data_IF_880072556846
#
_entry.id   IF_880072556846
#
_cell.length_a   1.000
_cell.length_b   1.000
_cell.length_c   1.000
_cell.angle_alpha   90.00
_cell.angle_beta   90.00
_cell.angle_gamma   90.00
#
_symmetry.space_group_name_H-M   'P 1'
#
loop_
_entity.id
_entity.type
_entity.pdbx_description
1 polymer ?
#
# COMPACT_ATOMS: atom_id res chain seq x y z
N UNK A 1 -18.31 28.29 -29.62
CA UNK A 1 -18.85 28.54 -28.56
C UNK A 1 -18.60 28.40 -27.15
N UNK A 2 -17.66 27.93 -26.80
CA UNK A 2 -17.36 27.30 -25.18
C UNK A 2 -16.82 28.21 -24.24
N UNK A 3 -16.40 29.57 -24.76
CA UNK A 3 -15.49 30.50 -23.99
C UNK A 3 -16.02 31.45 -22.94
N UNK A 4 -17.64 31.36 -22.34
CA UNK A 4 -18.19 31.75 -21.39
C UNK A 4 -18.60 31.16 -20.38
N UNK A 5 -17.49 30.18 -20.10
CA UNK A 5 -18.14 29.85 -18.57
C UNK A 5 -17.56 30.35 -17.32
N UNK A 6 -18.20 29.94 -15.86
CA UNK A 6 -17.26 30.54 -14.93
C UNK A 6 -17.17 29.03 -14.09
N UNK A 7 -16.46 28.24 -14.53
CA UNK A 7 -16.16 27.05 -13.74
C UNK A 7 -15.24 26.99 -12.76
N UNK A 8 -15.38 26.95 -11.46
CA UNK A 8 -14.30 26.37 -10.24
C UNK A 8 -13.95 24.99 -10.76
N UNK A 9 -12.69 24.68 -11.08
CA UNK A 9 -12.20 23.79 -11.36
C UNK A 9 -11.88 22.92 -10.00
N UNK A 10 -11.48 23.50 -8.99
CA UNK A 10 -11.87 22.95 -7.64
C UNK A 10 -12.53 21.96 -7.39
N UNK A 11 -13.37 23.18 -7.34
CA UNK A 11 -15.20 22.23 -7.05
C UNK A 11 -15.62 21.19 -7.91
N UNK A 12 -15.42 21.18 -9.05
CA UNK A 12 -15.95 20.48 -10.21
C UNK A 12 -14.88 18.80 -9.78
N UNK A 13 -13.41 19.13 -9.78
CA UNK A 13 -12.30 18.23 -9.44
C UNK A 13 -12.31 17.26 -8.05
N UNK A 14 -12.54 18.20 -6.77
CA UNK A 14 -12.76 17.66 -5.41
C UNK A 14 -14.00 17.54 -5.11
N UNK A 15 -14.02 16.38 -4.06
CA UNK A 15 -14.88 16.56 -3.06
C UNK A 15 -14.68 17.19 -1.69
N UNK A 16 -15.56 17.65 -1.44
CA UNK A 16 -15.24 18.71 -0.39
C UNK A 16 -15.02 17.84 0.98
N UNK A 17 -15.87 16.35 1.27
CA UNK A 17 -15.82 15.85 2.18
C UNK A 17 -15.56 14.21 1.79
N UNK A 18 -14.33 13.77 2.44
CA UNK A 18 -14.58 12.14 2.00
C UNK A 18 -14.33 11.11 3.51
N UNK A 19 -15.26 10.30 3.09
CA UNK A 19 -15.26 9.43 4.24
C UNK A 19 -13.93 8.51 4.80
N UNK A 20 -13.34 8.79 5.19
CA UNK A 20 -12.56 7.13 6.01
C UNK A 20 -12.95 6.54 7.08
N UNK A 21 -13.25 5.06 7.10
CA UNK A 21 -13.32 4.36 8.21
C UNK A 21 -12.51 3.20 8.44
N UNK A 22 -12.33 2.74 9.80
CA UNK A 22 -11.21 2.35 9.99
C UNK A 22 -11.60 1.40 11.24
N UNK A 23 -11.70 0.17 11.29
CA UNK A 23 -12.24 -1.12 12.44
C UNK A 23 -10.80 -1.51 13.21
N UNK A 24 -10.71 -1.62 14.25
CA UNK A 24 -9.68 -2.44 14.69
C UNK A 24 -10.78 -3.41 16.41
N UNK A 25 -9.76 -4.44 15.80
CA UNK A 25 -10.42 -5.43 16.86
C UNK A 25 -8.71 -5.76 17.67
N UNK A 26 -8.57 -6.84 19.17
CA UNK A 26 -7.94 -6.87 19.31
C UNK A 26 -8.38 -8.17 20.73
N UNK A 27 -7.94 -9.33 20.68
CA UNK A 27 -7.71 -10.21 21.66
C UNK A 27 -6.45 -10.61 22.56
N UNK A 28 -6.72 -10.41 24.01
CA UNK A 28 -5.52 -11.39 24.04
C UNK A 28 -5.69 -12.23 25.28
N UNK A 29 -4.71 -12.85 26.32
CA UNK A 29 -5.03 -13.85 27.12
C UNK A 29 -3.65 -14.53 27.20
N UNK A 30 -3.45 -15.41 28.06
CA UNK A 30 -2.30 -15.65 28.64
C UNK A 30 -2.07 -16.27 30.14
N UNK A 31 -1.01 -16.93 30.19
CA UNK A 31 -1.31 -17.88 32.01
C UNK A 31 0.31 -17.46 32.41
N UNK A 32 0.67 -17.88 33.29
CA UNK A 32 2.30 -17.51 33.39
C UNK A 32 3.28 -18.21 32.74
N UNK A 33 3.25 -18.90 32.17
CA UNK A 33 3.86 -19.41 30.98
C UNK A 33 3.30 -19.31 29.62
N UNK A 34 2.74 -18.65 29.62
CA UNK A 34 2.32 -18.41 28.11
C UNK A 34 1.08 -17.14 27.71
N UNK A 35 1.64 -15.99 27.25
CA UNK A 35 1.12 -14.86 26.54
C UNK A 35 1.04 -15.33 25.20
N UNK A 36 -0.36 -14.47 24.48
CA UNK A 36 -0.92 -14.12 23.09
C UNK A 36 -1.91 -12.93 23.27
N UNK A 37 -1.53 -12.70 22.01
CA UNK A 37 -2.48 -11.52 21.38
C UNK A 37 -2.47 -11.55 20.05
N UNK A 38 -3.77 -11.67 19.26
CA UNK A 38 -4.23 -11.30 17.89
C UNK A 38 -4.70 -9.85 17.71
N UNK A 39 -5.02 -9.40 16.68
CA UNK A 39 -5.06 -8.26 16.10
C UNK A 39 -5.84 -7.68 15.04
N UNK A 40 -6.71 -7.50 14.33
CA UNK A 40 -7.22 -7.24 13.29
C UNK A 40 -7.19 -6.13 13.03
N UNK A 41 -7.17 -5.00 11.74
CA UNK A 41 -7.65 -3.97 11.76
C UNK A 41 -8.20 -3.75 10.16
N UNK A 42 -9.27 -3.18 9.89
CA UNK A 42 -9.63 -2.84 8.22
C UNK A 42 -9.55 -1.51 8.29
N UNK A 43 -9.08 -0.77 7.40
CA UNK A 43 -9.15 0.83 6.87
C UNK A 43 -9.68 0.32 5.57
N UNK A 44 -11.16 1.80 5.53
CA UNK A 44 -11.60 2.12 3.99
C UNK A 44 -11.17 3.38 3.56
N UNK A 45 -10.48 3.93 2.91
CA UNK A 45 -10.61 5.22 2.11
C UNK A 45 -10.59 5.49 0.98
N UNK A 46 -11.61 6.54 0.98
CA UNK A 46 -12.08 7.11 -0.74
C UNK A 46 -11.76 8.16 -1.28
N UNK A 47 -10.95 8.60 -2.19
CA UNK A 47 -9.97 9.28 -2.79
C UNK A 47 -10.53 10.76 -2.50
N UNK A 48 -10.04 11.68 -3.14
CA UNK A 48 -10.40 13.32 -2.94
C UNK A 48 -11.19 13.45 -4.33
N UNK A 49 -10.77 12.96 -5.32
CA UNK A 49 -11.23 13.13 -7.03
C UNK A 49 -12.39 12.25 -6.33
N UNK A 50 -13.64 14.02 -7.66
CA UNK A 50 -15.03 13.50 -7.77
C UNK A 50 -15.17 12.80 -8.91
N UNK A 51 -14.72 12.59 -10.00
CA UNK A 51 -14.87 11.95 -11.20
C UNK A 51 -13.85 10.49 -11.17
N UNK A 52 -14.36 9.73 -11.64
CA UNK A 52 -14.07 7.93 -11.43
C UNK A 52 -13.76 7.52 -9.94
N UNK A 53 -13.25 5.98 -10.16
CA UNK A 53 -12.93 5.00 -8.62
C UNK A 53 -11.95 5.50 -8.25
N UNK A 54 -11.39 5.98 -7.10
CA UNK A 54 -10.19 6.31 -6.44
C UNK A 54 -10.65 5.64 -5.44
N UNK A 55 -10.46 4.29 -4.37
CA UNK A 55 -10.24 4.15 -3.15
C UNK A 55 -9.45 3.00 -2.85
N UNK A 56 -8.76 3.08 -1.25
CA UNK A 56 -7.93 2.47 -0.85
C UNK A 56 -8.71 1.52 0.63
N UNK A 57 -8.24 0.02 0.14
CA UNK A 57 -8.90 -1.12 1.17
C UNK A 57 -7.44 -1.59 1.38
N UNK A 58 -7.49 -1.37 3.67
CA UNK A 58 -6.03 -2.04 3.68
C UNK A 58 -6.49 -2.59 5.27
N UNK A 59 -6.39 -4.55 4.83
CA UNK A 59 -6.11 -5.20 5.69
C UNK A 59 -5.30 -5.58 6.52
N UNK A 60 -5.25 -5.74 7.99
CA UNK A 60 -4.02 -6.35 8.58
C UNK A 60 -4.24 -7.19 9.87
N UNK A 61 -3.75 -8.08 10.17
CA UNK A 61 -3.67 -9.14 11.14
C UNK A 61 -2.16 -9.25 11.31
N UNK A 62 -2.36 -9.51 12.98
CA UNK A 62 -1.41 -9.25 13.67
C UNK A 62 -1.53 -10.53 14.72
N UNK A 63 -0.12 -11.40 14.86
CA UNK A 63 -0.33 -12.23 16.22
C UNK A 63 1.16 -12.32 16.53
N UNK A 64 1.03 -12.24 17.98
CA UNK A 64 2.00 -12.93 18.67
C UNK A 64 1.78 -13.66 20.13
N UNK A 65 2.70 -14.35 19.73
CA UNK A 65 2.75 -15.68 20.93
C UNK A 65 4.31 -15.59 21.58
N UNK A 66 4.47 -15.50 22.88
CA UNK A 66 5.62 -15.82 23.78
C UNK A 66 5.26 -16.62 25.28
N UNK A 67 5.59 -17.94 24.67
CA UNK A 67 6.28 -18.92 25.14
C UNK A 67 7.15 -19.49 26.29
N UNK A 68 7.34 -19.82 27.84
CA UNK A 68 8.14 -20.30 28.25
C UNK A 68 8.35 -21.74 28.10
N UNK A 69 8.83 -21.97 27.44
CA UNK A 69 8.97 -23.94 27.08
C UNK A 69 9.71 -24.84 27.95
N UNK A 70 10.65 -24.01 28.63
CA UNK A 70 11.58 -24.59 30.15
C UNK A 70 11.71 -23.40 30.77
N UNK A 71 12.18 -23.40 32.09
CA UNK A 71 12.31 -22.51 33.50
C UNK A 71 13.59 -21.56 32.85
N UNK A 72 14.42 -22.01 31.41
CA UNK A 72 15.40 -21.67 31.09
C UNK A 72 15.47 -21.19 29.44
N UNK A 73 14.03 -21.72 28.70
CA UNK A 73 14.13 -21.43 27.55
C UNK A 73 12.71 -20.76 27.28
N UNK A 74 12.86 -19.54 26.58
CA UNK A 74 11.30 -18.82 26.25
C UNK A 74 11.73 -18.62 24.40
N UNK A 75 10.68 -18.61 23.81
CA UNK A 75 10.75 -18.79 22.77
C UNK A 75 9.02 -17.52 22.52
N UNK A 76 9.62 -16.53 21.61
CA UNK A 76 8.66 -15.77 21.11
C UNK A 76 8.62 -15.25 19.29
N UNK A 77 6.87 -15.60 19.21
CA UNK A 77 7.18 -15.43 17.29
C UNK A 77 6.07 -14.59 17.40
N UNK A 78 6.24 -13.99 16.47
CA UNK A 78 5.68 -12.30 15.59
C UNK A 78 4.83 -12.87 14.31
N UNK A 79 3.85 -12.50 14.03
CA UNK A 79 3.27 -12.25 12.40
C UNK A 79 2.34 -11.37 12.00
N UNK A 80 2.64 -10.79 11.22
CA UNK A 80 2.28 -9.47 10.52
C UNK A 80 2.07 -10.17 9.25
N UNK A 81 0.35 -10.19 8.90
CA UNK A 81 -0.12 -9.89 7.48
C UNK A 81 -0.98 -8.95 7.13
N UNK A 82 -0.41 -7.70 5.96
CA UNK A 82 -1.12 -6.52 5.80
C UNK A 82 -1.31 -6.56 3.79
N UNK A 83 -2.58 -5.99 3.86
CA UNK A 83 -3.07 -6.25 2.48
C UNK A 83 -3.35 -4.83 2.38
N UNK A 84 -3.64 -4.67 0.84
CA UNK A 84 -3.60 -3.19 0.43
C UNK A 84 -4.32 -3.61 -1.09
N UNK A 85 -5.36 -2.92 -0.96
CA UNK A 85 -6.07 -3.27 -2.34
C UNK A 85 -6.32 -1.33 -2.52
N UNK A 86 -5.79 -0.54 -4.00
CA UNK A 86 -5.87 0.31 -4.14
C UNK A 86 -6.50 0.07 -5.95
N UNK A 87 -7.71 1.01 -6.15
CA UNK A 87 -7.61 0.97 -7.38
C UNK A 87 -8.14 2.62 -8.00
N UNK A 88 -7.67 3.17 -8.47
CA UNK A 88 -7.38 4.18 -8.94
C UNK A 88 -7.64 4.75 -10.57
N UNK A 89 -8.74 5.91 -11.09
CA UNK A 89 -8.55 6.17 -12.54
C UNK A 89 -6.86 6.11 -13.22
N UNK A 90 -6.20 5.45 -13.95
CA UNK A 90 -5.53 5.37 -14.75
C UNK A 90 -4.66 6.80 -15.11
N UNK A 91 -5.43 7.66 -15.53
CA UNK A 91 -5.09 8.90 -15.53
C UNK A 91 -5.15 9.77 -14.43
N UNK A 92 -5.14 9.58 -13.07
CA UNK A 92 -4.78 10.25 -12.21
C UNK A 92 -3.16 10.19 -11.82
N UNK A 93 -2.64 11.13 -12.33
CA UNK A 93 -0.84 11.16 -12.26
C UNK A 93 -0.85 12.73 -11.97
N UNK A 94 0.26 12.73 -11.66
CA UNK A 94 0.99 14.34 -11.61
C UNK A 94 0.90 15.11 -12.51
N UNK A 95 0.92 14.79 -13.70
CA UNK A 95 0.74 16.17 -14.96
C UNK A 95 -0.89 16.38 -14.83
N UNK A 96 -2.13 15.04 -14.00
CA UNK A 96 -3.41 15.82 -14.31
C UNK A 96 -3.45 16.82 -13.24
N UNK A 97 -2.71 16.62 -12.21
CA UNK A 97 -2.57 17.60 -11.16
C UNK A 97 -2.51 19.35 -11.04
N UNK A 98 -1.05 18.62 -12.24
CA UNK A 98 -0.50 20.33 -12.43
C UNK A 98 -1.49 20.30 -13.14
N UNK A 99 -2.85 20.06 -14.20
CA UNK A 99 -3.22 20.75 -15.15
C UNK A 99 -4.56 21.28 -14.72
N UNK A 100 -4.81 20.94 -13.53
CA UNK A 100 -6.14 21.62 -12.85
C UNK A 100 -5.66 22.84 -12.21
N UNK A 101 -4.52 23.00 -11.84
CA UNK A 101 -4.32 24.53 -11.42
C UNK A 101 -3.83 25.74 -12.58
N UNK A 102 -4.06 24.92 -13.92
CA UNK A 102 -3.77 26.11 -15.15
C UNK A 102 -4.56 25.89 -15.66
N UNK A 103 -6.24 25.43 -15.40
CA UNK A 103 -7.46 25.35 -15.85
C UNK A 103 -7.95 26.70 -15.97
N UNK A 104 -8.61 27.78 -17.29
CA UNK A 104 -9.17 29.07 -17.46
C UNK A 104 -10.37 28.80 -16.61
N UNK A 105 -10.78 29.26 -16.09
CA UNK A 105 -12.41 29.46 -15.80
C UNK A 105 -13.62 29.65 -16.81
N UNK A 106 -13.17 30.35 -18.15
CA UNK A 106 -14.12 30.58 -18.98
C UNK A 106 -14.11 29.15 -19.92
N UNK A 107 -13.16 28.12 -19.69
CA UNK A 107 -13.98 27.08 -20.52
C UNK A 107 -15.22 26.21 -19.44
N UNK A 108 -16.03 25.72 -20.31
CA UNK A 108 -16.99 24.92 -19.59
C UNK A 108 -16.53 23.34 -19.43
N UNK A 109 -16.85 22.55 -18.41
CA UNK A 109 -16.86 21.09 -17.88
C UNK A 109 -18.05 20.58 -19.09
N UNK A 110 -18.85 21.10 -19.55
CA UNK A 110 -19.83 19.89 -20.38
C UNK A 110 -19.66 21.04 -21.72
N UNK A 111 -20.30 20.18 -23.09
CA UNK A 111 -20.41 20.79 -23.98
C UNK A 111 -22.22 21.27 -23.88
N UNK A 112 -22.65 21.90 -25.19
CA UNK A 112 -23.98 22.17 -25.18
C UNK A 112 -25.01 20.72 -25.11
N UNK A 113 -24.43 19.71 -25.53
CA UNK A 113 -24.85 18.32 -26.01
C UNK A 113 -24.83 17.57 -24.75
N UNK A 114 -24.59 17.54 -23.69
CA UNK A 114 -24.00 17.62 -22.29
C UNK A 114 -23.25 16.45 -22.39
N UNK A 115 -21.74 16.70 -22.83
CA UNK A 115 -20.68 15.84 -22.82
C UNK A 115 -19.73 16.72 -22.16
N UNK A 116 -18.54 15.69 -21.66
CA UNK A 116 -17.62 16.23 -21.52
C UNK A 116 -16.66 17.04 -22.36
N UNK A 117 -16.53 18.25 -22.08
CA UNK A 117 -15.24 18.79 -22.99
C UNK A 117 -14.31 18.62 -23.30
N UNK A 118 -13.35 18.47 -24.79
CA UNK A 118 -12.39 18.08 -25.28
C UNK A 118 -11.12 19.06 -24.38
N UNK A 119 -10.37 18.39 -23.69
CA UNK A 119 -9.05 18.73 -23.10
C UNK A 119 -9.49 18.81 -21.73
N UNK A 120 -10.58 18.84 -20.60
CA UNK A 120 -11.08 19.09 -19.38
C UNK A 120 -10.70 17.58 -18.75
N UNK A 121 -10.11 16.83 -19.44
CA UNK A 121 -9.65 15.37 -18.39
C UNK A 121 -10.71 14.68 -17.79
N UNK A 122 -12.08 15.00 -17.75
CA UNK A 122 -13.01 14.19 -17.07
C UNK A 122 -13.21 13.14 -17.45
N UNK A 123 -13.46 13.29 -18.76
CA UNK A 123 -13.82 11.81 -19.42
C UNK A 123 -12.35 11.10 -19.62
N UNK A 124 -11.27 11.14 -19.17
CA UNK A 124 -10.16 10.52 -19.17
C UNK A 124 -10.01 9.69 -17.71
N UNK A 125 -10.52 10.27 -16.81
CA UNK A 125 -11.01 9.90 -15.49
C UNK A 125 -12.31 9.07 -15.34
N UNK A 126 -13.39 9.07 -15.85
CA UNK A 126 -14.22 8.32 -16.26
C UNK A 126 -14.20 7.12 -16.94
N UNK A 127 -13.43 7.26 -18.30
CA UNK A 127 -14.02 6.06 -19.12
C UNK A 127 -12.24 5.82 -19.59
N UNK A 128 -11.27 6.13 -19.20
CA UNK A 128 -9.64 6.34 -19.85
C UNK A 128 -8.87 4.89 -19.29
N UNK A 129 -9.80 3.82 -18.51
CA UNK A 129 -9.27 2.73 -17.72
C UNK A 129 -9.17 2.85 -16.08
N UNK A 130 -8.27 1.64 -15.71
CA UNK A 130 -8.16 2.19 -14.43
C UNK A 130 -6.80 1.39 -13.90
N UNK A 131 -5.98 1.79 -12.89
CA UNK A 131 -5.16 1.19 -12.07
C UNK A 131 -5.28 0.42 -11.01
N UNK A 132 -5.07 -0.45 -10.70
CA UNK A 132 -5.69 -1.37 -9.69
C UNK A 132 -4.04 -2.00 -8.99
N UNK A 133 -3.99 -1.56 -7.95
CA UNK A 133 -2.61 -2.46 -6.97
C UNK A 133 -3.03 -3.21 -5.93
N UNK A 134 -2.75 -4.37 -6.09
CA UNK A 134 -2.44 -5.19 -4.70
C UNK A 134 -1.52 -5.48 -4.35
N UNK A 135 -1.05 -5.11 -3.25
CA UNK A 135 0.16 -5.37 -1.79
C UNK A 135 -0.38 -5.89 -0.51
N UNK A 136 0.57 -7.57 -0.55
CA UNK A 136 0.46 -8.19 0.21
C UNK A 136 2.18 -8.21 0.72
N UNK A 137 2.01 -7.92 2.38
CA UNK A 137 3.23 -7.94 3.34
C UNK A 137 2.84 -8.81 4.23
N UNK A 138 3.83 -9.79 4.01
CA UNK A 138 4.01 -10.89 5.07
C UNK A 138 5.50 -10.94 6.04
N UNK A 139 4.98 -10.72 7.63
CA UNK A 139 6.37 -10.68 8.24
C UNK A 139 6.37 -11.45 9.24
N UNK A 140 6.90 -12.50 9.33
CA UNK A 140 7.38 -12.96 10.33
C UNK A 140 8.59 -13.28 11.26
N UNK A 141 8.84 -13.32 12.79
CA UNK A 141 9.75 -13.70 13.09
C UNK A 141 9.97 -14.41 14.81
N UNK A 142 10.78 -15.20 14.79
CA UNK A 142 11.00 -16.48 15.51
C UNK A 142 11.89 -15.66 16.43
N UNK A 143 12.20 -15.76 17.66
CA UNK A 143 12.99 -15.55 18.66
C UNK A 143 13.32 -16.25 19.75
N UNK A 144 14.13 -17.45 20.14
CA UNK A 144 14.67 -18.22 20.98
C UNK A 144 15.28 -17.22 22.55
N UNK A 145 15.38 -17.48 23.68
CA UNK A 145 15.82 -16.76 24.74
C UNK A 145 16.44 -17.90 25.71
N UNK A 146 17.33 -18.36 25.72
CA UNK A 146 17.93 -19.66 26.05
C UNK A 146 18.38 -18.61 27.82
N UNK A 147 18.08 -19.13 28.82
CA UNK A 147 19.20 -18.53 29.79
C UNK A 147 19.67 -19.90 30.69
N UNK A 148 20.83 -19.87 29.95
CA UNK A 148 21.59 -21.64 30.69
C UNK A 148 22.01 -21.31 32.28
N UNK A 149 22.38 -20.53 32.42
CA UNK A 149 23.20 -20.12 34.08
C UNK A 149 22.61 -18.10 34.13
N UNK A 150 22.48 -18.10 35.51
CA UNK A 150 22.51 -16.68 35.85
C UNK A 150 23.42 -15.66 35.26
N UNK A 151 23.09 -14.68 34.80
CA UNK A 151 23.61 -13.66 33.78
C UNK A 151 24.02 -14.26 32.62
N UNK A 152 23.68 -15.12 32.19
CA UNK A 152 24.25 -15.54 31.02
C UNK A 152 22.82 -16.16 29.61
N UNK A 153 22.76 -15.54 29.15
CA UNK A 153 21.78 -15.25 27.90
C UNK A 153 22.70 -15.82 26.26
N UNK A 154 21.52 -16.76 25.29
CA UNK A 154 21.85 -16.46 24.19
C UNK A 154 20.64 -16.48 23.66
N UNK A 155 20.95 -15.75 22.43
CA UNK A 155 19.44 -15.22 21.71
C UNK A 155 19.61 -15.94 20.30
N UNK A 156 18.58 -16.34 19.60
CA UNK A 156 18.47 -16.93 17.63
C UNK A 156 17.38 -16.10 17.53
N UNK A 157 17.67 -15.70 16.94
CA UNK A 157 16.45 -14.71 15.62
C UNK A 157 16.49 -14.95 14.67
N UNK A 158 15.47 -15.69 14.18
CA UNK A 158 14.83 -15.25 12.85
C UNK A 158 13.71 -14.43 11.87
N UNK A 159 13.73 -13.47 11.11
CA UNK A 159 13.26 -12.82 10.74
C UNK A 159 12.90 -13.48 9.09
N UNK A 160 11.46 -13.45 8.87
CA UNK A 160 11.25 -13.44 7.08
C UNK A 160 10.08 -12.34 6.68
N UNK A 161 10.58 -11.30 6.11
CA UNK A 161 9.50 -10.41 5.01
C UNK A 161 9.20 -10.69 3.79
N UNK A 162 7.89 -10.85 3.31
CA UNK A 162 7.65 -11.27 1.54
C UNK A 162 6.80 -9.83 1.44
N UNK A 163 7.12 -9.43 0.45
CA UNK A 163 6.22 -8.44 -0.24
C UNK A 163 6.17 -8.93 -1.33
N UNK A 164 4.75 -9.31 -2.31
CA UNK A 164 4.02 -9.12 -3.30
C UNK A 164 3.16 -8.16 -3.92
N UNK A 165 3.81 -7.45 -5.07
CA UNK A 165 2.87 -6.66 -5.43
C UNK A 165 2.42 -6.66 -6.61
N UNK A 166 1.37 -6.75 -7.12
CA UNK A 166 0.68 -6.98 -8.52
C UNK A 166 -0.24 -5.34 -8.92
N UNK A 167 0.61 -4.83 -10.20
CA UNK A 167 -0.23 -3.75 -10.58
C UNK A 167 -0.44 -3.82 -11.66
N UNK A 168 -2.01 -3.52 -12.15
CA UNK A 168 -2.60 -3.56 -13.17
C UNK A 168 -2.85 -2.27 -13.37
N UNK A 169 -2.81 -1.73 -15.39
CA UNK A 169 -2.62 -0.67 -15.84
C UNK A 169 -3.47 -1.29 -16.91
N UNK A 170 -5.15 -0.88 -16.98
CA UNK A 170 -5.78 -0.81 -18.06
C UNK A 170 -6.07 0.52 -18.59
N UNK A 171 -5.74 0.75 -20.06
CA UNK A 171 -5.39 2.25 -20.47
C UNK A 171 -6.47 1.93 -21.83
N UNK A 172 -7.63 2.29 -21.98
CA UNK A 172 -9.01 2.41 -22.67
C UNK A 172 -8.69 3.97 -23.57
N UNK A 173 -9.20 3.76 -25.11
CA UNK A 173 -9.33 5.33 -25.90
C UNK A 173 -10.51 5.84 -25.27
N UNK A 174 -10.57 7.23 -25.09
CA UNK A 174 -11.68 7.85 -25.11
C UNK A 174 -12.08 9.04 -26.28
N UNK A 175 -13.47 8.92 -25.98
CA UNK A 175 -14.56 9.55 -26.68
C UNK A 175 -14.60 11.08 -26.82
N UNK A 176 -14.28 12.28 -27.62
CA UNK A 176 -14.90 13.84 -27.60
C UNK A 176 -15.96 13.69 -28.37
N UNK A 177 -16.81 14.91 -28.69
CA UNK A 177 -18.06 14.78 -29.62
C UNK A 177 -17.99 16.35 -30.58
N UNK A 178 -18.50 16.09 -31.44
CA UNK A 178 -18.49 17.13 -32.23
C UNK A 178 -19.34 18.15 -31.89
N UNK A 179 -19.82 19.20 -32.48
CA UNK A 179 -21.19 20.28 -32.11
C UNK A 179 -22.42 19.38 -32.51
N UNK A 180 -21.92 18.45 -33.44
CA UNK A 180 -23.55 17.87 -34.26
C UNK A 180 -23.51 16.22 -33.11
N UNK A 181 -22.51 16.27 -32.31
CA UNK A 181 -22.73 14.80 -31.38
C UNK A 181 -22.19 13.46 -32.09
N UNK A 182 -21.09 13.77 -33.29
CA UNK A 182 -20.73 12.64 -33.76
C UNK A 182 -19.29 12.38 -32.80
N UNK A 183 -19.04 10.87 -32.32
CA UNK A 183 -17.96 10.72 -31.62
C UNK A 183 -16.67 10.51 -32.47
N UNK A 184 -15.64 11.27 -31.74
CA UNK A 184 -14.02 10.93 -32.29
C UNK A 184 -13.88 10.74 -31.08
N UNK A 185 -12.39 9.84 -32.00
CA UNK A 185 -11.36 9.77 -31.03
C UNK A 185 -10.55 10.75 -30.12
N UNK A 186 -10.48 10.93 -29.13
CA UNK A 186 -8.98 11.61 -28.72
C UNK A 186 -8.20 11.89 -28.47
N UNK A 187 -7.28 12.50 -29.32
CA UNK A 187 -5.72 12.64 -29.64
C UNK A 187 -5.54 13.48 -28.34
N UNK A 188 -5.31 12.68 -27.03
CA UNK A 188 -4.50 14.10 -26.07
C UNK A 188 -3.92 13.51 -25.27
N UNK A 189 -2.65 12.50 -26.37
CA UNK A 189 -1.49 12.21 -26.24
C UNK A 189 -1.61 10.46 -25.35
N UNK A 190 -2.66 10.45 -25.05
CA UNK A 190 -3.30 9.12 -24.33
C UNK A 190 -3.12 7.56 -25.14
N UNK A 191 -3.54 7.99 -26.63
CA UNK A 191 -3.53 7.00 -27.45
C UNK A 191 -4.51 6.72 -27.96
N UNK A 192 -4.05 5.88 -28.84
CA UNK A 192 -5.59 5.06 -29.64
C UNK A 192 -6.04 3.95 -29.47
N UNK A 193 -5.28 3.14 -28.82
CA UNK A 193 -5.21 2.16 -28.83
C UNK A 193 -5.33 1.27 -27.53
N UNK A 194 -6.43 0.44 -27.38
CA UNK A 194 -6.63 -0.14 -26.22
C UNK A 194 -5.43 -1.27 -25.57
N UNK A 195 -4.64 -0.67 -24.16
CA UNK A 195 -3.59 -1.73 -23.81
C UNK A 195 -3.62 -2.11 -22.46
N UNK A 196 -3.25 -2.88 -21.78
CA UNK A 196 -2.88 -3.69 -20.48
C UNK A 196 -1.83 -3.61 -20.17
N UNK A 197 -1.08 -2.88 -19.05
CA UNK A 197 0.27 -3.31 -17.95
C UNK A 197 -0.25 -4.05 -16.92
N UNK A 198 0.34 -5.59 -17.04
CA UNK A 198 0.83 -6.25 -15.72
C UNK A 198 2.06 -6.12 -15.36
N UNK A 199 1.92 -5.14 -14.16
CA UNK A 199 3.55 -5.30 -13.24
C UNK A 199 3.37 -6.48 -11.65
N UNK A 200 4.29 -7.16 -12.07
CA UNK A 200 4.69 -8.52 -10.71
C UNK A 200 5.78 -8.17 -9.80
N UNK A 201 5.32 -7.29 -8.33
CA UNK A 201 7.16 -7.45 -7.88
C UNK A 201 6.91 -8.52 -6.44
N UNK A 202 7.92 -8.87 -6.17
CA UNK A 202 7.85 -10.15 -5.36
C UNK A 202 9.63 -9.37 -4.81
N UNK A 203 9.64 -9.58 -3.65
CA UNK A 203 10.49 -9.23 -2.60
C UNK A 203 10.54 -9.62 -0.96
N UNK A 204 11.68 -11.09 -1.30
CA UNK A 204 12.05 -11.66 0.40
C UNK A 204 13.04 -10.99 0.85
N UNK A 205 13.06 -10.79 2.29
CA UNK A 205 14.43 -10.63 2.97
C UNK A 205 14.11 -11.08 3.88
N UNK A 206 15.38 -12.32 4.49
CA UNK A 206 15.40 -12.58 5.59
C UNK A 206 16.67 -12.26 6.49
N UNK A 207 16.38 -12.67 7.86
CA UNK A 207 17.78 -11.96 8.61
C UNK A 207 17.41 -13.17 10.15
N UNK A 208 18.93 -13.79 9.89
CA UNK A 208 19.22 -14.22 11.79
C UNK A 208 20.17 -13.78 12.42
N UNK A 209 19.93 -13.45 13.05
CA UNK A 209 20.98 -12.60 14.55
C UNK A 209 21.09 -14.20 15.51
N UNK A 210 22.09 -14.34 15.50
CA UNK A 210 22.27 -14.96 16.91
C UNK A 210 23.40 -14.65 17.81
N UNK A 211 23.08 -14.35 19.06
CA UNK A 211 24.18 -13.25 19.78
C UNK A 211 23.79 -13.81 21.30
N UNK A 212 24.74 -13.43 22.20
CA UNK A 212 24.89 -13.96 23.36
C UNK A 212 25.26 -13.21 24.42
N UNK A 213 25.39 -12.76 25.36
CA UNK A 213 25.42 -11.98 26.65
C UNK A 213 26.08 -12.59 27.71
N UNK A 214 26.77 -12.06 28.74
CA UNK A 214 26.57 -12.70 29.98
C UNK A 214 27.18 -11.50 30.62
N UNK A 215 26.02 -11.01 31.57
CA UNK A 215 26.24 -10.10 32.80
C UNK A 215 26.95 -10.58 34.08
N UNK A 216 27.64 -10.13 35.01
CA UNK A 216 27.75 -10.56 36.39
C UNK A 216 28.19 -9.16 36.85
N UNK A 217 28.00 -8.90 38.35
CA UNK A 217 28.51 -8.24 39.58
C UNK A 217 29.63 -8.44 40.22
N UNK A 218 30.35 -7.34 40.06
CA UNK A 218 31.27 -7.02 41.07
C UNK A 218 31.41 -6.42 42.22
N UNK A 219 30.80 -6.67 43.06
CA UNK A 219 30.78 -5.69 44.14
C UNK A 219 29.80 -4.35 43.02
N UNK A 220 30.58 -2.93 43.74
CA UNK A 220 29.92 -1.98 43.30
C UNK A 220 30.08 -2.03 41.54
N UNK A 221 30.62 -2.86 40.92
CA UNK A 221 30.80 -3.15 39.25
C UNK A 221 29.75 -3.66 38.82
N UNK A 222 29.22 -3.92 37.95
CA UNK A 222 28.63 -4.30 36.51
C UNK A 222 29.39 -4.52 35.71
N UNK A 223 29.43 -5.62 35.03
CA UNK A 223 30.31 -5.57 34.00
C UNK A 223 29.28 -6.68 32.83
N UNK A 224 29.10 -6.04 31.64
CA UNK A 224 28.63 -6.78 30.70
C UNK A 224 29.03 -7.03 29.52
N UNK A 225 29.24 -8.23 29.11
CA UNK A 225 29.92 -8.51 27.19
C UNK A 225 28.80 -9.57 26.55
N UNK A 226 28.87 -8.52 25.44
CA UNK A 226 28.06 -9.47 24.39
C UNK A 226 28.78 -9.48 22.88
N UNK A 227 28.50 -10.63 22.32
CA UNK A 227 29.25 -10.98 20.64
C UNK A 227 27.92 -11.59 19.97
N UNK A 228 28.43 -11.29 18.83
CA UNK A 228 26.84 -12.05 17.81
C UNK A 228 26.90 -12.22 17.02
N UNK A 229 26.48 -12.60 15.87
CA UNK A 229 26.62 -12.68 14.02
C UNK A 229 25.35 -11.98 13.72
N UNK A 230 25.36 -11.74 12.67
CA UNK A 230 24.10 -11.29 12.24
C UNK A 230 24.36 -11.51 10.69
N UNK A 231 23.00 -12.26 9.54
CA UNK A 231 23.15 -12.66 8.41
C UNK A 231 21.64 -12.04 7.86
N UNK A 232 22.49 -11.37 6.55
CA UNK A 232 20.77 -10.84 5.72
C UNK A 232 21.30 -11.63 4.85
N UNK A 233 20.35 -11.85 3.89
CA UNK A 233 19.31 -12.08 2.41
C UNK A 233 18.55 -11.21 1.76
N UNK A 234 18.43 -10.73 0.77
CA UNK A 234 17.44 -9.60 -0.10
C UNK A 234 17.41 -10.62 -1.25
N UNK A 235 16.17 -10.96 -2.12
CA UNK A 235 16.15 -10.99 -2.81
C UNK A 235 14.65 -10.62 -3.42
N UNK A 236 14.99 -10.36 -5.28
CA UNK A 236 14.04 -9.53 -5.81
C UNK A 236 13.63 -9.83 -7.13
N UNK A 237 12.57 -9.85 -7.48
CA UNK A 237 11.92 -10.41 -8.81
C UNK A 237 10.77 -9.08 -9.15
N UNK A 238 11.20 -8.80 -10.29
CA UNK A 238 9.95 -7.84 -11.16
C UNK A 238 10.34 -8.21 -12.60
N UNK A 239 8.70 -8.46 -12.72
CA UNK A 239 8.35 -9.20 -14.29
C UNK A 239 6.85 -7.95 -14.38
N UNK A 240 7.56 -7.35 -15.97
CA UNK A 240 6.47 -6.75 -16.33
C UNK A 240 6.24 -7.42 -17.74
N UNK A 241 5.02 -7.02 -18.50
CA UNK A 241 4.25 -7.08 -19.38
C UNK A 241 3.24 -5.94 -20.20
N UNK A 242 3.07 -6.12 -21.47
CA UNK A 242 1.97 -5.47 -22.17
C UNK A 242 1.46 -6.47 -23.06
N UNK A 243 0.13 -6.18 -23.28
CA UNK A 243 -1.24 -6.46 -24.10
C UNK A 243 -1.83 -5.56 -24.73
N UNK A 244 -1.68 -5.59 -26.18
CA UNK A 244 -2.52 -4.79 -27.19
C UNK A 244 -3.75 -5.52 -27.24
#
# INVERSE_FOLDING_TARGET
GGAFANTDWFDEFYKKNVPSTQHNISLSGGSEKINWSVSGSFLKQNGLIRHGHDELDRYTVNSKIGAEIASWIRLDYNTKWTRTDYEKPQYLTGLFFHNIARRWPTCPAIDPNGHWMDGMEIAELEDGGVTSEHKDWFTQQLKFTITPLEGWNIYAEGAMRTSNEKKTTSKIPVYSYDIDGNPYLRDSGYGTVSNVYDNRFRQNYYAVNVYTDYTRNFGLHNGKIMVGLNYERYDQDNLWGRGD
#
